data_IF_039674133863
#
_entry.id   IF_039674133863
#
_cell.length_a   1.000
_cell.length_b   1.000
_cell.length_c   1.000
_cell.angle_alpha   90.00
_cell.angle_beta   90.00
_cell.angle_gamma   90.00
#
_symmetry.space_group_name_H-M   'P 1'
#
loop_
_entity.id
_entity.type
_entity.pdbx_description
1 polymer ?
#
# COMPACT_ATOMS: atom_id res chain seq x y z
N UNK A 1 -10.38 -100.49 -62.30
CA UNK A 1 -10.73 -99.84 -60.67
C UNK A 1 -10.74 -98.85 -61.41
N UNK A 2 -11.44 -97.75 -60.82
CA UNK A 2 -11.91 -96.50 -60.48
C UNK A 2 -11.10 -95.79 -59.15
N UNK A 3 -10.58 -94.82 -59.77
CA UNK A 3 -10.13 -93.47 -58.32
C UNK A 3 -10.38 -92.38 -58.26
N UNK A 4 -10.85 -91.49 -58.31
CA UNK A 4 -11.19 -90.15 -58.46
C UNK A 4 -10.78 -89.26 -57.58
N UNK A 5 -10.40 -88.05 -58.13
CA UNK A 5 -10.11 -86.57 -57.80
C UNK A 5 -9.46 -85.73 -56.99
N UNK A 6 -8.29 -85.21 -57.12
CA UNK A 6 -8.23 -84.21 -56.66
C UNK A 6 -8.67 -83.21 -58.14
N UNK A 7 -9.48 -82.27 -57.87
CA UNK A 7 -9.77 -80.97 -58.38
C UNK A 7 -8.93 -79.77 -57.99
N UNK A 8 -7.92 -79.49 -58.41
CA UNK A 8 -7.46 -78.09 -58.05
C UNK A 8 -7.79 -77.20 -57.90
N UNK A 9 -7.88 -76.18 -56.55
CA UNK A 9 -8.45 -74.71 -56.58
C UNK A 9 -8.18 -74.19 -57.40
N UNK A 10 -9.07 -73.84 -57.69
CA UNK A 10 -9.35 -72.64 -58.84
C UNK A 10 -8.46 -71.55 -58.18
N UNK A 11 -7.14 -70.96 -59.52
CA UNK A 11 -6.45 -69.92 -59.38
C UNK A 11 -7.39 -68.56 -59.25
N UNK A 12 -7.17 -68.18 -58.14
CA UNK A 12 -8.03 -66.92 -57.45
C UNK A 12 -7.03 -65.77 -57.42
N UNK A 13 -6.17 -65.72 -58.26
CA UNK A 13 -5.22 -64.05 -58.52
C UNK A 13 -6.11 -63.08 -59.35
N UNK A 14 -7.03 -63.95 -60.21
CA UNK A 14 -7.73 -62.21 -60.72
C UNK A 14 -8.82 -62.02 -59.94
N UNK A 15 -9.37 -62.63 -59.07
CA UNK A 15 -10.62 -62.58 -58.03
C UNK A 15 -9.98 -61.60 -57.06
N UNK A 16 -8.45 -61.96 -56.92
CA UNK A 16 -7.75 -61.05 -55.56
C UNK A 16 -7.31 -59.54 -56.32
N UNK A 17 -7.19 -59.79 -57.50
CA UNK A 17 -6.80 -58.18 -58.79
C UNK A 17 -8.07 -57.90 -58.78
N UNK A 18 -9.39 -58.03 -58.96
CA UNK A 18 -10.38 -57.19 -58.91
C UNK A 18 -11.10 -56.99 -57.79
N UNK A 19 -10.92 -57.79 -56.83
CA UNK A 19 -11.31 -57.15 -54.83
C UNK A 19 -10.04 -55.84 -54.67
N UNK A 20 -8.66 -56.07 -55.16
CA UNK A 20 -7.64 -55.08 -54.75
C UNK A 20 -8.07 -54.05 -55.57
N UNK A 21 -8.35 -54.14 -56.63
CA UNK A 21 -8.72 -52.63 -57.93
C UNK A 21 -9.88 -52.06 -57.30
N UNK A 22 -11.23 -52.62 -56.93
CA UNK A 22 -12.54 -52.11 -56.39
C UNK A 22 -12.05 -51.88 -54.96
N UNK A 23 -11.40 -51.90 -54.25
CA UNK A 23 -10.66 -51.47 -52.50
C UNK A 23 -10.27 -50.18 -52.79
N UNK A 24 -8.69 -50.37 -53.60
CA UNK A 24 -8.04 -49.07 -53.92
C UNK A 24 -8.81 -47.90 -54.83
N UNK A 25 -9.94 -48.42 -55.84
CA UNK A 25 -10.58 -47.02 -56.62
C UNK A 25 -11.68 -46.95 -55.34
N UNK A 26 -12.45 -47.30 -54.47
CA UNK A 26 -13.25 -46.75 -52.72
C UNK A 26 -11.99 -46.20 -52.71
N UNK A 27 -10.99 -46.29 -52.56
CA UNK A 27 -10.31 -45.51 -51.48
C UNK A 27 -9.77 -44.13 -52.24
N UNK A 28 -9.39 -44.24 -53.11
CA UNK A 28 -9.45 -42.74 -54.07
C UNK A 28 -10.78 -42.47 -54.63
N UNK A 29 -11.91 -42.66 -54.22
CA UNK A 29 -13.18 -42.43 -54.62
C UNK A 29 -13.96 -41.93 -53.35
N UNK A 30 -12.73 -41.49 -51.98
CA UNK A 30 -13.43 -40.77 -51.10
C UNK A 30 -13.59 -39.66 -50.86
N UNK A 31 -14.37 -38.63 -51.50
CA UNK A 31 -14.01 -37.60 -51.29
C UNK A 31 -13.65 -37.31 -50.01
N UNK A 32 -12.20 -36.75 -50.49
CA UNK A 32 -11.48 -36.25 -48.84
C UNK A 32 -12.64 -34.78 -48.63
N UNK A 33 -13.24 -34.94 -47.70
CA UNK A 33 -14.62 -34.16 -47.73
C UNK A 33 -13.53 -32.74 -47.08
N UNK A 34 -12.70 -31.91 -47.91
CA UNK A 34 -12.21 -30.95 -47.03
C UNK A 34 -12.61 -29.86 -46.78
N UNK A 35 -13.09 -30.08 -45.13
CA UNK A 35 -13.91 -29.60 -44.49
C UNK A 35 -13.32 -27.78 -44.89
N UNK A 36 -14.53 -26.99 -45.03
CA UNK A 36 -14.27 -26.15 -45.81
C UNK A 36 -14.23 -25.12 -44.29
N UNK A 37 -15.12 -25.90 -43.27
CA UNK A 37 -14.64 -25.22 -41.60
C UNK A 37 -12.55 -24.94 -41.56
N UNK A 38 -11.60 -25.77 -42.09
CA UNK A 38 -10.48 -25.38 -41.97
C UNK A 38 -10.00 -24.48 -42.29
N UNK A 39 -10.61 -23.73 -43.02
CA UNK A 39 -10.51 -21.97 -43.34
C UNK A 39 -11.12 -21.20 -42.21
N UNK A 40 -12.40 -21.41 -41.76
CA UNK A 40 -12.44 -21.12 -40.81
C UNK A 40 -11.85 -21.16 -39.37
N UNK A 41 -11.53 -21.84 -38.94
CA UNK A 41 -10.40 -22.26 -37.84
C UNK A 41 -8.98 -21.58 -38.04
N UNK A 42 -8.62 -21.45 -39.28
CA UNK A 42 -7.68 -20.36 -39.71
C UNK A 42 -7.86 -19.01 -39.75
N UNK A 43 -8.89 -18.70 -40.19
CA UNK A 43 -9.28 -17.18 -40.04
C UNK A 43 -9.55 -17.16 -38.56
N UNK A 44 -9.83 -17.99 -37.83
CA UNK A 44 -10.31 -17.65 -36.10
C UNK A 44 -9.05 -17.57 -35.84
N UNK A 45 -8.07 -18.56 -35.78
CA UNK A 45 -6.82 -18.53 -34.82
C UNK A 45 -6.35 -17.20 -35.73
N UNK A 46 -5.79 -16.60 -36.76
CA UNK A 46 -5.60 -15.24 -37.18
C UNK A 46 -6.22 -14.49 -36.32
N UNK A 47 -7.69 -13.98 -35.98
CA UNK A 47 -8.17 -13.14 -35.64
C UNK A 47 -7.79 -13.20 -33.98
N UNK A 48 -7.54 -14.04 -33.49
CA UNK A 48 -7.82 -14.58 -32.03
C UNK A 48 -6.30 -14.19 -31.70
N UNK A 49 -4.93 -14.62 -33.08
CA UNK A 49 -3.25 -14.67 -32.37
C UNK A 49 -3.96 -12.87 -33.07
N UNK A 50 -4.09 -11.77 -33.52
CA UNK A 50 -4.19 -10.46 -33.84
C UNK A 50 -4.94 -10.08 -32.29
N UNK A 51 -6.15 -10.55 -32.27
CA UNK A 51 -6.56 -9.94 -30.56
C UNK A 51 -5.57 -10.25 -29.41
N UNK A 52 -4.98 -11.15 -29.22
CA UNK A 52 -3.91 -11.53 -27.97
C UNK A 52 -2.83 -10.79 -27.94
N UNK A 53 -2.36 -10.54 -29.95
CA UNK A 53 -1.17 -9.63 -29.94
C UNK A 53 -1.47 -7.99 -29.63
N UNK A 54 -2.54 -7.59 -30.12
CA UNK A 54 -3.58 -6.39 -29.51
C UNK A 54 -3.25 -6.24 -28.33
N UNK A 55 -3.85 -7.34 -27.16
CA UNK A 55 -4.25 -7.32 -26.28
C UNK A 55 -2.65 -7.10 -25.15
N UNK A 56 -2.01 -7.49 -25.73
CA UNK A 56 -0.34 -7.51 -24.78
C UNK A 56 0.26 -6.43 -25.30
N UNK A 57 0.16 -5.90 -26.58
CA UNK A 57 0.49 -4.75 -26.86
C UNK A 57 -0.08 -3.08 -26.30
N UNK A 58 -1.39 -3.95 -26.13
CA UNK A 58 -2.08 -2.70 -25.14
C UNK A 58 -1.69 -3.11 -23.65
N UNK A 59 -1.49 -4.01 -22.91
CA UNK A 59 -1.32 -4.52 -21.69
C UNK A 59 0.29 -4.14 -21.60
N UNK A 60 0.92 -4.01 -22.52
CA UNK A 60 2.56 -3.77 -22.30
C UNK A 60 2.55 -2.34 -22.97
N UNK A 61 1.65 -1.56 -23.40
CA UNK A 61 1.83 -0.36 -23.20
C UNK A 61 1.34 0.54 -22.00
N UNK A 62 0.44 0.25 -21.83
CA UNK A 62 -0.39 0.59 -20.40
C UNK A 62 0.62 0.57 -19.19
N UNK A 63 1.82 -0.87 -19.65
CA UNK A 63 2.46 -1.07 -18.37
C UNK A 63 3.28 -0.62 -18.27
N UNK A 64 4.01 -0.05 -19.60
CA UNK A 64 5.02 1.02 -20.02
C UNK A 64 4.66 2.42 -19.34
N UNK A 65 3.56 3.21 -19.62
CA UNK A 65 3.07 4.42 -19.58
C UNK A 65 2.94 4.24 -17.92
N UNK A 66 2.15 3.34 -17.18
CA UNK A 66 2.06 3.28 -15.79
C UNK A 66 3.78 3.07 -14.71
N UNK A 67 4.95 2.46 -15.56
CA UNK A 67 5.82 2.56 -15.03
C UNK A 67 6.90 3.66 -15.35
N UNK A 68 6.51 4.54 -16.81
CA UNK A 68 7.36 5.79 -16.87
C UNK A 68 6.74 6.82 -15.41
N UNK A 69 5.59 6.53 -15.09
CA UNK A 69 4.85 7.71 -14.35
C UNK A 69 5.15 7.29 -12.71
N UNK A 70 5.69 6.26 -12.34
CA UNK A 70 6.38 6.15 -10.95
C UNK A 70 7.72 7.39 -10.29
N UNK A 71 7.23 7.80 -9.53
CA UNK A 71 7.63 9.03 -8.85
C UNK A 71 9.18 8.59 -8.54
N UNK A 72 10.42 9.26 -8.47
CA UNK A 72 11.27 8.90 -7.64
C UNK A 72 11.01 8.94 -6.11
N UNK A 73 11.63 8.06 -5.25
CA UNK A 73 11.68 7.79 -3.92
C UNK A 73 12.64 9.22 -3.50
N UNK A 74 12.30 10.04 -2.43
CA UNK A 74 13.00 11.27 -2.18
C UNK A 74 13.10 12.18 -2.96
N UNK A 75 11.74 12.53 -3.85
CA UNK A 75 11.93 13.56 -4.70
C UNK A 75 11.83 14.98 -4.02
N UNK A 76 12.91 15.64 -4.69
CA UNK A 76 13.74 16.68 -4.41
C UNK A 76 12.40 17.95 -4.49
N UNK A 77 11.95 17.78 -5.55
CA UNK A 77 11.02 18.87 -5.82
C UNK A 77 9.73 18.61 -4.97
N UNK A 78 9.30 17.99 -4.45
CA UNK A 78 8.11 18.05 -3.39
C UNK A 78 8.68 18.67 -2.15
N UNK A 79 9.89 18.01 -1.81
CA UNK A 79 10.45 18.99 -0.26
C UNK A 79 11.18 20.22 -0.72
N UNK A 80 11.49 20.83 -2.00
CA UNK A 80 10.98 22.39 -2.21
C UNK A 80 10.11 23.06 -2.56
N UNK A 81 9.17 22.44 -2.71
CA UNK A 81 7.44 23.07 -2.52
C UNK A 81 7.44 23.13 -1.35
N UNK A 82 7.35 21.81 -0.23
CA UNK A 82 7.41 21.89 1.33
C UNK A 82 7.90 23.05 1.76
N UNK A 83 9.17 23.52 1.67
CA UNK A 83 10.21 24.39 2.08
C UNK A 83 9.83 25.55 1.25
N UNK A 84 9.52 26.34 0.12
CA UNK A 84 8.46 27.57 -0.39
C UNK A 84 6.85 27.81 0.77
N UNK A 85 6.54 26.62 0.38
CA UNK A 85 5.06 26.71 1.47
C UNK A 85 5.36 27.08 3.15
N UNK A 86 6.25 26.85 3.57
CA UNK A 86 6.93 26.94 5.05
C UNK A 86 7.42 28.20 5.28
N UNK A 87 7.88 28.55 4.33
CA UNK A 87 8.51 30.20 4.11
C UNK A 87 7.94 31.54 3.95
N UNK A 88 7.03 30.90 2.66
CA UNK A 88 5.44 31.70 2.48
C UNK A 88 4.52 32.13 4.24
N UNK A 89 4.60 30.93 4.48
CA UNK A 89 3.39 30.87 5.63
C UNK A 89 4.17 31.36 7.23
N UNK A 90 5.74 31.31 7.67
CA UNK A 90 6.09 31.30 8.77
C UNK A 90 7.09 32.38 8.14
N UNK A 91 7.68 32.78 7.38
CA UNK A 91 8.87 33.59 6.86
C UNK A 91 10.02 32.96 6.69
N UNK A 92 11.26 33.17 6.13
CA UNK A 92 12.40 32.74 5.91
C UNK A 92 13.43 32.15 6.58
N UNK A 93 13.12 32.68 7.80
CA UNK A 93 14.33 32.34 8.31
C UNK A 93 14.18 31.33 9.64
N UNK A 94 12.99 30.13 9.22
CA UNK A 94 13.01 29.03 10.22
C UNK A 94 13.90 27.78 10.14
N UNK A 95 13.78 26.93 11.02
CA UNK A 95 14.15 26.07 10.90
C UNK A 95 13.16 24.85 10.30
N UNK A 96 13.48 24.72 9.27
CA UNK A 96 12.84 24.01 8.03
C UNK A 96 12.26 22.49 8.82
N UNK A 97 12.52 22.13 9.67
CA UNK A 97 12.33 20.91 10.55
C UNK A 97 11.20 20.25 10.51
N UNK A 98 10.08 20.75 10.71
CA UNK A 98 8.75 20.68 10.77
C UNK A 98 8.13 19.49 9.22
N UNK A 99 8.70 20.64 8.26
CA UNK A 99 8.37 20.81 6.88
C UNK A 99 9.31 19.53 6.27
N UNK A 100 9.99 19.13 7.01
CA UNK A 100 10.86 17.96 6.20
C UNK A 100 10.88 16.63 6.77
N UNK A 101 9.94 16.65 8.53
CA UNK A 101 9.52 15.73 9.11
C UNK A 101 8.67 15.31 8.32
N UNK A 102 7.93 15.77 7.73
CA UNK A 102 6.49 15.82 6.64
C UNK A 102 6.61 15.24 5.81
N UNK A 103 8.27 16.06 4.72
CA UNK A 103 8.19 14.88 3.36
C UNK A 103 8.57 13.86 3.80
N UNK A 104 9.60 13.18 4.85
CA UNK A 104 10.36 12.64 5.12
C UNK A 104 8.54 11.43 5.24
N UNK A 105 8.56 11.50 6.00
CA UNK A 105 6.62 10.89 6.06
C UNK A 105 6.01 10.81 4.93
N UNK A 106 5.81 11.33 3.78
CA UNK A 106 5.41 10.92 2.88
C UNK A 106 6.32 10.07 2.04
N UNK A 107 7.64 10.17 2.29
CA UNK A 107 8.74 9.74 1.34
C UNK A 107 8.83 8.09 2.21
N UNK A 108 9.21 7.98 3.42
CA UNK A 108 9.07 7.09 3.50
C UNK A 108 8.06 5.70 3.80
N UNK A 109 6.71 6.01 3.88
CA UNK A 109 5.39 5.69 3.10
C UNK A 109 5.02 5.12 1.85
N UNK A 110 5.66 5.80 1.15
CA UNK A 110 5.53 5.84 -0.55
C UNK A 110 6.52 4.81 -0.92
N UNK A 111 7.75 4.58 -0.49
CA UNK A 111 9.00 3.99 -0.41
C UNK A 111 8.92 2.13 0.07
N UNK A 112 7.68 2.39 1.50
CA UNK A 112 7.53 1.24 1.84
C UNK A 112 6.43 0.44 1.34
N UNK A 113 5.28 1.37 0.93
CA UNK A 113 4.12 0.74 -0.18
C UNK A 113 4.91 0.42 -1.40
N UNK A 114 5.97 0.49 -2.11
CA UNK A 114 6.35 0.44 -3.28
C UNK A 114 7.73 -0.95 -2.96
N UNK A 115 8.34 -1.31 -1.78
CA UNK A 115 8.86 -2.54 -1.16
C UNK A 115 7.69 -3.75 -1.64
N UNK A 116 6.88 -3.20 -0.72
CA UNK A 116 5.32 -4.59 -1.11
C UNK A 116 4.44 -4.46 -2.60
N UNK A 117 4.95 -4.08 -3.19
CA UNK A 117 4.74 -3.84 -4.39
C UNK A 117 3.25 -3.42 -4.63
N UNK A 118 3.00 -2.41 -3.81
CA UNK A 118 1.65 -1.61 -3.82
C UNK A 118 1.64 -0.91 -4.96
N UNK A 119 0.77 -0.99 -6.29
CA UNK A 119 0.88 0.03 -7.39
C UNK A 119 -0.71 0.78 -7.45
N UNK A 120 -1.28 1.86 -7.28
CA UNK A 120 -2.32 2.59 -7.11
C UNK A 120 -3.04 2.16 -9.29
N UNK A 121 -4.57 2.01 -9.48
CA UNK A 121 -4.83 2.16 -10.56
C UNK A 121 -4.72 3.92 -11.15
N UNK A 122 -4.75 4.14 -12.00
CA UNK A 122 -5.05 5.27 -12.73
C UNK A 122 -6.01 6.11 -12.08
N UNK A 123 -7.61 5.12 -12.22
CA UNK A 123 -8.40 5.57 -11.71
C UNK A 123 -8.14 6.54 -10.27
N UNK A 124 -7.18 5.43 -9.20
CA UNK A 124 -6.91 6.13 -7.91
C UNK A 124 -6.38 7.38 -8.14
N UNK A 125 -4.98 7.28 -8.70
CA UNK A 125 -3.84 8.60 -8.60
C UNK A 125 -4.96 9.42 -9.68
N UNK A 126 -6.20 9.65 -10.59
CA UNK A 126 -6.91 11.18 -11.35
C UNK A 126 -7.56 11.39 -10.23
N UNK A 127 -8.10 10.36 -9.03
CA UNK A 127 -8.98 10.68 -8.04
C UNK A 127 -7.82 11.59 -6.67
N UNK A 128 -6.54 11.00 -6.65
CA UNK A 128 -5.80 12.26 -5.69
C UNK A 128 -5.49 13.31 -6.78
N UNK A 129 -5.22 13.17 -7.91
CA UNK A 129 -4.93 14.39 -8.57
C UNK A 129 -6.12 15.85 -8.08
N UNK A 130 -7.21 14.85 -9.02
CA UNK A 130 -8.54 16.22 -8.45
C UNK A 130 -8.55 16.50 -7.13
N UNK A 131 -8.35 15.84 -6.43
CA UNK A 131 -8.34 16.61 -4.85
C UNK A 131 -7.56 17.26 -4.21
N UNK A 132 -6.11 17.19 -5.04
CA UNK A 132 -4.65 18.50 -4.75
C UNK A 132 -5.28 19.68 -5.73
N UNK A 133 -5.79 19.46 -6.56
CA UNK A 133 -6.06 20.82 -7.86
C UNK A 133 -7.31 21.11 -7.46
N UNK A 134 -8.11 20.75 -6.71
CA UNK A 134 -9.37 21.12 -5.99
C UNK A 134 -8.61 22.17 -5.03
N UNK A 135 -7.56 21.80 -4.27
CA UNK A 135 -7.46 22.32 -3.19
C UNK A 135 -8.08 22.85 -1.74
N UNK A 136 -7.54 21.85 -0.96
CA UNK A 136 -8.59 22.37 0.38
C UNK A 136 -8.43 23.55 0.51
N UNK A 137 -9.88 24.05 0.65
CA UNK A 137 -9.95 25.94 1.25
C UNK A 137 -9.48 25.82 2.81
N UNK A 138 -8.69 25.42 3.36
CA UNK A 138 -8.57 25.80 4.55
C UNK A 138 -7.87 27.12 5.03
N UNK A 139 -8.20 27.79 5.31
CA UNK A 139 -7.73 29.30 5.57
C UNK A 139 -6.60 29.47 5.50
N UNK A 140 -5.38 28.27 6.39
CA UNK A 140 -4.00 28.59 6.82
C UNK A 140 -3.19 28.06 5.40
N UNK A 141 -4.13 27.41 4.28
CA UNK A 141 -2.96 27.08 3.09
C UNK A 141 -3.29 27.69 2.40
N UNK A 142 -1.71 28.02 1.24
CA UNK A 142 -1.78 28.66 0.40
C UNK A 142 -3.01 28.09 -0.77
N UNK A 143 -3.80 29.27 -1.46
CA UNK A 143 -4.90 28.77 -2.41
C UNK A 143 -4.06 28.35 -3.73
N UNK A 144 -4.31 27.49 -4.80
CA UNK A 144 -3.73 27.42 -6.14
C UNK A 144 -3.01 28.14 -7.00
N UNK A 145 -4.00 29.55 -6.70
CA UNK A 145 -3.18 30.98 -7.04
C UNK A 145 -1.81 31.31 -6.56
N UNK A 146 -2.41 31.18 -5.33
CA UNK A 146 -0.75 31.83 -4.50
C UNK A 146 0.66 30.75 -4.38
N UNK A 147 0.29 29.48 -4.74
CA UNK A 147 0.77 28.63 -5.30
C UNK A 147 1.66 28.58 -6.56
N UNK A 148 0.77 28.76 -7.08
CA UNK A 148 1.56 29.61 -8.82
C UNK A 148 2.42 30.51 -8.67
N UNK A 149 1.73 31.17 -7.88
CA UNK A 149 2.41 32.52 -7.87
C UNK A 149 3.56 32.40 -7.20
N UNK A 150 3.88 32.16 -6.05
CA UNK A 150 5.07 31.53 -5.57
C UNK A 150 6.27 30.88 -6.18
N UNK A 151 5.91 29.83 -6.85
CA UNK A 151 6.33 28.64 -8.11
C UNK A 151 7.43 29.85 -8.90
N UNK A 152 6.27 30.62 -9.43
CA UNK A 152 6.29 31.35 -10.55
C UNK A 152 6.60 30.24 -12.03
N UNK A 153 5.12 29.55 -12.22
CA UNK A 153 4.54 28.11 -13.32
C UNK A 153 3.55 28.55 -13.43
N UNK A 154 3.02 28.06 -14.27
CA UNK A 154 1.65 27.53 -14.99
C UNK A 154 0.96 26.82 -13.73
N UNK A 155 -0.20 26.91 -14.44
CA UNK A 155 -1.16 25.76 -13.84
C UNK A 155 -1.02 23.98 -14.73
N UNK A 156 -0.98 23.76 -15.07
CA UNK A 156 -0.14 22.78 -16.41
C UNK A 156 1.67 22.27 -15.78
N UNK A 157 2.43 23.38 -16.05
CA UNK A 157 3.71 23.10 -14.90
C UNK A 157 3.36 22.63 -13.90
N UNK A 158 2.53 22.83 -13.21
CA UNK A 158 1.98 22.53 -11.51
C UNK A 158 2.07 21.24 -11.26
N UNK A 159 0.64 21.58 -12.45
CA UNK A 159 0.34 19.62 -12.41
C UNK A 159 1.65 18.56 -13.12
N UNK A 160 2.40 18.91 -13.82
CA UNK A 160 2.83 17.87 -14.46
C UNK A 160 4.50 17.89 -13.39
N UNK A 161 4.82 18.86 -12.83
CA UNK A 161 5.90 18.51 -11.89
C UNK A 161 5.71 18.19 -10.18
N UNK A 162 4.45 18.29 -9.98
CA UNK A 162 4.06 18.60 -8.36
C UNK A 162 2.88 17.57 -8.58
N UNK A 163 1.82 18.09 -8.65
CA UNK A 163 0.29 17.60 -8.76
C UNK A 163 0.48 16.04 -8.98
N UNK A 164 0.96 15.55 -10.14
CA UNK A 164 0.67 14.50 -10.43
C UNK A 164 1.73 13.29 -9.98
N UNK A 165 2.96 13.75 -9.58
CA UNK A 165 3.74 12.69 -8.78
C UNK A 165 3.61 12.80 -7.33
N UNK A 166 2.84 13.98 -6.98
CA UNK A 166 2.14 13.41 -5.38
C UNK A 166 1.23 12.76 -5.52
N UNK A 167 0.28 12.78 -6.06
CA UNK A 167 -0.96 12.16 -6.35
C UNK A 167 -0.68 10.63 -6.75
N UNK A 168 0.20 10.48 -7.37
CA UNK A 168 0.81 9.20 -7.23
C UNK A 168 1.14 8.18 -5.95
N UNK A 169 1.71 9.54 -5.13
CA UNK A 169 2.43 8.66 -3.69
C UNK A 169 1.73 8.80 -3.26
N UNK A 170 0.37 9.74 -2.86
CA UNK A 170 -0.78 9.74 -2.11
C UNK A 170 -1.57 8.20 -2.24
N UNK A 171 -1.84 7.80 -3.54
CA UNK A 171 -2.92 6.64 -4.17
C UNK A 171 -2.04 5.80 -3.13
N UNK A 172 -0.88 5.40 -3.51
CA UNK A 172 0.18 4.65 -3.23
C UNK A 172 0.04 4.21 -1.61
N UNK A 173 -0.36 5.46 -1.03
CA UNK A 173 0.11 5.56 0.43
C UNK A 173 -1.29 5.23 0.68
N UNK A 174 -2.23 5.38 0.32
CA UNK A 174 -3.60 5.08 0.63
C UNK A 174 -4.10 3.06 0.04
N UNK A 175 -3.26 2.94 -0.58
CA UNK A 175 -3.37 0.92 -0.66
C UNK A 175 -2.67 0.43 0.33
N UNK A 176 -1.56 1.34 1.04
CA UNK A 176 -0.56 1.22 1.98
C UNK A 176 -1.73 0.80 3.32
N UNK A 177 -2.86 1.90 3.44
CA UNK A 177 -3.24 2.16 4.68
C UNK A 177 -4.62 1.27 4.60
N UNK A 178 -4.97 0.96 3.49
CA UNK A 178 -6.09 -0.53 3.16
C UNK A 178 -5.23 -1.42 3.45
N UNK A 179 -4.83 -1.90 3.30
CA UNK A 179 -4.02 -3.52 3.32
C UNK A 179 -3.24 -3.47 5.09
N UNK A 180 -2.90 -2.17 5.62
CA UNK A 180 -3.00 -2.41 7.00
C UNK A 180 -3.80 -2.32 7.95
N UNK A 181 -5.14 -1.68 7.33
CA UNK A 181 -6.62 -1.96 8.13
C UNK A 181 -6.88 -3.76 8.36
N UNK A 182 -6.39 -4.49 7.34
CA UNK A 182 -6.37 -6.50 7.54
C UNK A 182 -5.44 -6.60 8.71
N UNK A 183 -4.36 -5.88 8.28
CA UNK A 183 -2.77 -6.94 9.37
C UNK A 183 -3.42 -6.20 10.83
N UNK A 184 -4.04 -5.38 11.27
CA UNK A 184 -3.88 -4.66 12.62
C UNK A 184 -5.94 -4.27 12.84
N UNK A 185 -6.19 -5.27 12.60
CA UNK A 185 -8.15 -5.43 12.46
C UNK A 185 -8.84 -5.23 13.96
N UNK A 186 -7.84 -5.29 14.73
CA UNK A 186 -8.48 -4.74 16.46
C UNK A 186 -7.40 -3.96 16.96
N UNK A 187 -6.86 -2.68 16.13
CA UNK A 187 -5.98 -2.16 16.44
C UNK A 187 -6.80 -0.59 16.22
N UNK A 188 -6.20 0.50 17.27
CA UNK A 188 -7.35 1.45 16.81
C UNK A 188 -6.77 2.51 15.63
N UNK A 189 -7.26 3.34 15.22
CA UNK A 189 -6.60 4.12 13.96
C UNK A 189 -5.51 4.48 13.91
N UNK A 190 -5.42 5.69 14.94
CA UNK A 190 -3.75 6.52 15.73
C UNK A 190 -2.92 4.94 15.85
N UNK A 191 -3.08 4.10 16.08
CA UNK A 191 -1.85 3.15 16.72
C UNK A 191 -1.56 2.33 15.38
N UNK A 192 -2.70 1.87 14.54
CA UNK A 192 -2.48 1.60 13.17
C UNK A 192 -1.73 2.05 12.40
N UNK A 193 -1.93 3.53 12.59
CA UNK A 193 -1.05 4.37 11.65
C UNK A 193 0.05 4.70 12.12
N UNK A 194 0.47 4.65 13.17
CA UNK A 194 1.57 4.92 14.17
C UNK A 194 2.79 3.47 13.66
N UNK A 195 2.24 2.39 13.83
CA UNK A 195 3.21 1.09 13.28
C UNK A 195 3.27 1.19 11.66
N UNK A 196 2.36 1.31 11.09
CA UNK A 196 2.87 1.85 9.42
C UNK A 196 4.07 2.32 9.16
N UNK A 197 4.11 3.78 10.56
CA UNK A 197 5.16 4.56 10.17
C UNK A 197 6.19 4.52 11.03
N UNK A 198 5.89 3.68 11.90
CA UNK A 198 7.48 2.93 12.48
C UNK A 198 8.49 2.13 11.24
N UNK A 199 7.60 1.25 10.63
CA UNK A 199 7.67 0.11 9.33
C UNK A 199 8.54 1.00 8.57
N UNK A 200 7.50 1.86 7.94
CA UNK A 200 7.86 2.97 7.07
C UNK A 200 9.39 3.81 7.35
N UNK A 201 9.55 4.17 7.92
CA UNK A 201 10.28 5.24 8.56
C UNK A 201 11.86 4.41 8.63
N UNK A 202 11.59 3.03 9.23
CA UNK A 202 12.34 1.95 9.66
C UNK A 202 13.42 1.46 7.85
N UNK A 203 12.19 1.44 7.01
CA UNK A 203 12.54 1.10 5.84
C UNK A 203 13.30 2.12 5.18
N UNK A 204 13.08 3.17 4.66
CA UNK A 204 13.77 4.61 4.46
C UNK A 204 15.14 4.74 4.93
N UNK A 205 14.86 4.56 6.33
CA UNK A 205 16.79 4.68 6.98
C UNK A 205 17.41 3.84 7.10
N UNK A 206 16.86 2.31 6.59
CA UNK A 206 17.44 0.75 5.81
C UNK A 206 18.22 1.41 4.05
N UNK A 207 17.44 1.97 3.50
CA UNK A 207 17.40 1.87 2.11
C UNK A 207 18.20 3.18 1.84
N UNK A 208 17.31 4.29 2.33
CA UNK A 208 18.05 5.84 1.72
C UNK A 208 18.67 6.85 2.74
N UNK A 209 19.33 6.20 3.75
CA UNK A 209 19.63 6.80 4.80
C UNK A 209 20.72 7.83 4.23
N UNK A 210 21.94 7.89 3.12
CA UNK A 210 22.82 8.69 2.67
C UNK A 210 21.76 9.68 1.68
N UNK A 211 20.79 9.86 1.13
CA UNK A 211 19.92 10.23 0.69
C UNK A 211 19.37 11.11 0.81
N UNK A 212 18.86 10.92 2.69
CA UNK A 212 18.31 11.53 3.67
C UNK A 212 19.32 12.36 4.41
N UNK A 213 20.12 11.86 4.47
CA UNK A 213 21.44 13.12 4.86
C UNK A 213 21.87 13.84 4.28
N UNK A 214 22.62 13.56 2.41
CA UNK A 214 22.54 14.74 2.00
C UNK A 214 21.90 15.50 1.37
N UNK A 215 20.30 15.45 1.72
CA UNK A 215 18.84 16.45 1.32
C UNK A 215 18.83 17.62 2.71
N UNK A 216 19.25 16.59 4.07
CA UNK A 216 19.22 17.64 5.43
C UNK A 216 20.01 18.50 5.31
N UNK A 217 21.97 17.64 4.81
CA UNK A 217 22.80 18.56 4.69
C UNK A 217 22.42 19.87 3.81
N UNK A 218 22.06 19.54 2.19
CA UNK A 218 22.05 20.07 1.47
C UNK A 218 20.95 21.73 1.77
N UNK A 219 20.09 21.17 2.93
CA UNK A 219 18.86 22.14 3.18
C UNK A 219 19.19 22.78 4.36
N UNK A 220 20.48 22.72 4.55
CA UNK A 220 20.81 22.68 6.32
C UNK A 220 19.56 22.71 7.29
N UNK A 221 19.29 21.09 7.19
CA UNK A 221 17.95 21.02 7.94
C UNK A 221 18.77 20.07 9.49
N UNK A 222 18.41 21.13 10.92
CA UNK A 222 19.20 20.47 12.01
C UNK A 222 18.60 19.14 12.43
N UNK A 223 19.35 18.22 12.35
CA UNK A 223 19.72 16.45 12.81
C UNK A 223 18.19 16.12 13.64
N UNK A 224 18.25 16.67 15.24
CA UNK A 224 17.07 16.98 15.56
C UNK A 224 16.64 18.04 16.33
N UNK A 225 15.71 17.94 17.07
CA UNK A 225 14.57 18.84 18.23
C UNK A 225 15.09 18.03 19.51
N UNK A 226 15.63 18.74 20.36
CA UNK A 226 15.48 17.46 21.86
C UNK A 226 14.15 17.55 21.90
N UNK A 227 13.26 16.29 21.47
CA UNK A 227 12.15 15.79 21.90
C UNK A 227 11.85 15.36 23.47
N UNK A 228 11.02 16.49 24.38
CA UNK A 228 10.77 16.46 25.42
C UNK A 228 10.32 14.98 26.24
N UNK A 229 10.20 14.85 26.59
CA UNK A 229 9.75 13.20 27.29
C UNK A 229 9.01 13.43 28.43
N UNK A 230 7.52 12.79 28.23
CA UNK A 230 6.81 12.82 28.77
C UNK A 230 6.79 11.91 29.77
N UNK A 231 6.06 11.66 31.03
CA UNK A 231 5.62 10.22 32.20
C UNK A 231 4.09 10.40 32.27
N UNK A 232 3.57 9.10 31.98
CA UNK A 232 1.93 8.85 32.45
C UNK A 232 1.99 7.79 33.30
N UNK A 233 1.84 8.03 34.47
CA UNK A 233 1.37 7.08 35.64
C UNK A 233 -0.29 6.80 35.56
N UNK A 234 -0.11 5.75 36.14
CA UNK A 234 -1.71 4.89 35.79
C UNK A 234 -1.22 3.34 36.12
N UNK A 235 -2.75 2.94 36.09
CA UNK A 235 -3.41 1.56 35.92
C UNK A 235 -3.71 0.99 34.47
N UNK A 236 -3.05 -0.45 34.35
CA UNK A 236 -3.81 -1.01 33.14
C UNK A 236 -4.64 -1.62 33.05
N UNK A 237 -5.75 -1.14 32.20
CA UNK A 237 -7.47 -1.10 33.01
C UNK A 237 -7.59 -1.82 31.32
N UNK A 238 -6.82 -2.26 29.72
CA UNK A 238 -7.11 -3.33 29.07
C UNK A 238 -5.74 -3.34 28.72
N UNK A 239 -5.60 -4.37 27.57
CA UNK A 239 -4.46 -5.36 26.82
C UNK A 239 -4.94 -5.57 25.46
N UNK A 240 -4.79 -4.76 24.28
CA UNK A 240 -5.31 -5.73 23.25
C UNK A 240 -4.03 -5.93 22.90
N UNK A 241 -4.42 -6.85 21.39
CA UNK A 241 -3.34 -7.55 20.41
C UNK A 241 -2.26 -6.44 20.58
N UNK A 242 -2.36 -5.54 19.84
CA UNK A 242 -0.94 -4.46 19.93
C UNK A 242 -1.33 -2.81 20.26
N UNK A 243 -2.12 -2.93 21.38
CA UNK A 243 -2.29 -1.59 21.99
C UNK A 243 -2.88 -1.77 23.59
N UNK A 244 -2.82 -0.92 24.50
CA UNK A 244 -3.24 -1.12 26.25
C UNK A 244 -3.20 0.16 26.26
N UNK A 245 -4.42 0.28 27.77
CA UNK A 245 -5.07 1.21 28.05
C UNK A 245 -4.34 1.56 29.43
N UNK A 246 -3.95 3.18 29.85
CA UNK A 246 -3.45 3.57 30.94
C UNK A 246 -4.90 4.35 31.90
N UNK A 247 -5.51 4.45 32.67
CA UNK A 247 -5.80 5.31 33.24
C UNK A 247 -5.22 5.92 34.67
N UNK A 248 -5.19 7.07 34.56
CA UNK A 248 -4.49 7.44 36.45
C UNK A 248 -5.38 8.08 37.07
N UNK A 249 -5.25 7.64 38.46
CA UNK A 249 -6.09 7.60 39.71
C UNK A 249 -6.92 6.62 39.93
N UNK A 250 -6.98 5.38 39.20
CA UNK A 250 -7.65 3.82 39.68
C UNK A 250 -7.27 3.50 41.01
N UNK A 251 -8.22 3.11 41.76
CA UNK A 251 -8.22 2.73 43.35
C UNK A 251 -8.20 0.86 42.98
N UNK A 252 -7.17 0.21 43.44
CA UNK A 252 -7.31 -0.91 43.51
C UNK A 252 -8.78 -1.82 43.77
N UNK A 253 -9.79 -1.12 45.12
CA UNK A 253 -10.68 -2.05 44.52
C UNK A 253 -11.71 -1.42 44.02
N UNK A 254 -11.48 -0.92 42.67
CA UNK A 254 -12.33 -0.39 41.52
C UNK A 254 -12.31 -0.86 40.28
N UNK A 255 -10.94 -1.93 40.63
CA UNK A 255 -10.55 -3.01 38.95
C UNK A 255 -11.68 -4.19 39.59
N UNK A 256 -12.28 -4.60 38.30
CA UNK A 256 -13.09 -5.78 38.40
C UNK A 256 -14.50 -5.64 39.12
N UNK A 257 -14.77 -4.18 39.73
CA UNK A 257 -15.99 -3.68 40.10
C UNK A 257 -16.58 -2.70 39.04
N UNK A 258 -15.58 -2.04 38.08
CA UNK A 258 -16.33 -0.95 37.20
C UNK A 258 -15.97 -1.78 35.44
N UNK A 259 -16.90 -1.21 34.62
CA UNK A 259 -16.48 -1.40 33.53
C UNK A 259 -14.66 -0.72 33.09
N UNK A 260 -14.21 -1.23 31.92
CA UNK A 260 -13.48 0.15 31.88
C UNK A 260 -13.71 1.22 31.38
N UNK A 261 -14.73 1.25 30.53
CA UNK A 261 -15.47 2.43 29.96
C UNK A 261 -15.90 3.13 31.24
N UNK A 262 -16.70 2.62 32.16
CA UNK A 262 -17.23 3.20 33.73
C UNK A 262 -15.55 4.15 34.17
N UNK A 263 -14.77 3.42 34.32
CA UNK A 263 -13.78 3.97 35.06
C UNK A 263 -12.90 4.94 34.02
N UNK A 264 -12.84 5.03 32.98
CA UNK A 264 -12.28 5.98 32.29
C UNK A 264 -13.24 7.29 32.57
N UNK A 265 -14.69 6.98 32.28
CA UNK A 265 -15.54 8.09 32.27
C UNK A 265 -15.65 8.78 33.81
N UNK A 266 -15.13 8.27 34.80
CA UNK A 266 -15.53 8.39 36.03
C UNK A 266 -14.01 9.15 36.22
N UNK A 267 -12.97 8.53 36.03
CA UNK A 267 -11.63 9.65 35.99
C UNK A 267 -11.40 10.68 35.01
N UNK A 268 -12.47 10.64 33.80
CA UNK A 268 -12.11 11.84 33.11
C UNK A 268 -11.22 11.71 32.32
N UNK A 269 -10.41 10.31 32.17
CA UNK A 269 -8.85 10.08 31.58
C UNK A 269 -8.78 8.88 31.48
N UNK A 270 -7.87 9.02 30.02
CA UNK A 270 -7.09 7.67 29.66
C UNK A 270 -6.23 7.49 28.21
N UNK A 271 -5.41 6.62 28.11
CA UNK A 271 -4.36 7.27 27.20
C UNK A 271 -4.16 5.36 26.62
N UNK A 272 -4.18 5.46 25.30
CA UNK A 272 -4.06 4.35 24.53
C UNK A 272 -2.32 4.56 24.11
N UNK A 273 -1.50 3.44 24.42
CA UNK A 273 -0.35 3.45 24.10
C UNK A 273 0.21 2.05 23.17
N UNK A 274 0.75 1.88 21.83
CA UNK A 274 1.06 1.31 21.32
C UNK A 274 1.94 -0.41 22.40
N UNK A 275 1.40 -1.73 22.03
CA UNK A 275 2.36 -2.54 22.49
C UNK A 275 3.38 -2.66 21.91
N UNK A 276 4.46 -2.07 22.30
CA UNK A 276 6.15 -2.20 21.40
C UNK A 276 6.92 -2.24 22.98
N UNK A 277 7.84 -3.19 22.82
CA UNK A 277 8.85 -3.04 23.79
C UNK A 277 8.57 -2.74 25.31
N UNK A 278 7.18 -3.16 26.23
CA UNK A 278 6.96 -3.31 27.33
C UNK A 278 7.71 -5.24 27.67
N UNK A 279 7.58 -4.98 28.95
CA UNK A 279 7.76 -6.35 30.03
C UNK A 279 6.83 -7.33 29.37
N UNK A 280 6.92 -8.39 29.57
CA UNK A 280 6.45 -9.38 28.95
C UNK A 280 5.09 -10.11 30.11
N UNK A 281 5.32 -9.61 31.44
CA UNK A 281 4.93 -9.58 32.49
C UNK A 281 3.56 -8.99 32.64
N UNK A 282 3.38 -7.88 31.89
CA UNK A 282 2.61 -6.47 31.56
C UNK A 282 0.97 -7.21 31.56
N UNK A 283 0.35 -7.18 32.87
CA UNK A 283 -0.98 -7.37 33.09
C UNK A 283 -2.12 -6.31 33.48
N UNK A 284 -3.48 -6.57 33.59
CA UNK A 284 -4.58 -5.54 33.07
C UNK A 284 -4.41 -5.67 35.08
N UNK A 285 -4.39 -4.29 35.38
CA UNK A 285 -4.48 -4.47 37.11
C UNK A 285 -3.09 -3.81 37.34
N UNK A 286 -1.85 -3.90 36.34
CA UNK A 286 -0.80 -3.79 36.94
C UNK A 286 -0.78 -1.96 36.85
N UNK A 287 0.21 -1.33 38.12
CA UNK A 287 0.78 0.01 38.02
C UNK A 287 1.86 0.52 37.27
N UNK A 288 1.07 1.36 35.97
CA UNK A 288 2.61 1.39 35.10
C UNK A 288 3.25 2.91 35.36
N UNK A 289 4.60 3.33 34.72
CA UNK A 289 4.83 4.47 34.37
C UNK A 289 5.39 4.64 32.87
N UNK A 290 4.38 4.77 32.13
CA UNK A 290 5.03 5.16 30.59
C UNK A 290 5.42 6.20 30.09
N UNK A 291 6.97 5.85 29.46
CA UNK A 291 7.39 7.06 29.19
C UNK A 291 6.94 7.59 27.64
N UNK A 292 6.51 8.60 26.84
CA UNK A 292 6.17 9.25 25.65
C UNK A 292 6.91 10.76 25.09
N UNK A 293 6.64 10.66 23.88
CA UNK A 293 7.75 11.80 23.11
C UNK A 293 6.86 12.71 22.54
N UNK A 294 5.10 11.96 22.35
CA UNK A 294 4.65 12.87 21.40
C UNK A 294 2.76 12.34 21.46
N UNK A 295 1.70 13.25 21.52
CA UNK A 295 0.78 12.30 20.75
C UNK A 295 0.65 11.91 19.56
N UNK A 296 0.33 10.87 19.08
CA UNK A 296 -0.08 10.38 17.39
C UNK A 296 -1.50 10.35 17.01
N UNK A 297 -2.08 10.51 17.93
CA UNK A 297 -3.66 10.89 17.12
C UNK A 297 -4.84 10.98 18.02
N UNK A 298 -5.75 11.42 17.60
CA UNK A 298 -7.23 11.66 18.37
C UNK A 298 -8.49 11.02 18.10
N UNK A 299 -9.12 9.88 18.54
CA UNK A 299 -10.42 9.67 18.20
C UNK A 299 -11.65 10.35 18.45
N UNK A 300 -12.07 11.19 17.89
CA UNK A 300 -13.23 12.34 17.67
C UNK A 300 -14.46 11.89 18.33
N UNK A 301 -14.53 10.72 18.38
CA UNK A 301 -15.59 10.00 19.22
C UNK A 301 -15.08 9.73 21.15
N UNK A 302 -13.96 9.86 20.92
CA UNK A 302 -13.48 9.60 22.81
C UNK A 302 -12.63 10.63 23.18
N UNK A 303 -13.28 12.15 23.23
CA UNK A 303 -12.73 13.25 24.03
C UNK A 303 -11.62 12.97 24.87
N UNK A 304 -11.94 11.84 25.78
CA UNK A 304 -11.64 12.02 27.09
C UNK A 304 -9.90 10.64 27.24
N UNK A 305 -10.06 10.14 25.80
CA UNK A 305 -9.12 9.54 25.41
C UNK A 305 -7.82 10.08 24.33
N UNK A 306 -6.74 9.87 24.98
CA UNK A 306 -5.82 10.14 23.94
C UNK A 306 -5.03 9.03 23.68
N UNK A 307 -4.43 9.26 22.73
CA UNK A 307 -3.26 8.19 22.05
C UNK A 307 -1.58 8.87 22.26
N UNK A 308 -0.72 7.70 22.38
CA UNK A 308 0.44 8.60 22.80
C UNK A 308 1.25 7.41 22.04
N UNK A 309 2.33 7.73 21.46
CA UNK A 309 3.47 7.28 21.48
C UNK A 309 4.01 6.26 22.95
N UNK A 310 5.18 5.60 22.27
CA UNK A 310 5.76 4.66 23.70
C UNK A 310 7.69 4.89 23.14
N UNK A 311 8.19 4.91 24.38
CA UNK A 311 9.64 5.37 24.55
C UNK A 311 10.30 3.91 25.34
N UNK A 312 8.89 4.10 26.79
CA UNK A 312 9.27 2.77 27.31
C UNK A 312 8.19 2.68 28.23
N UNK A 313 8.11 1.32 29.23
CA UNK A 313 7.39 1.34 30.13
C UNK A 313 7.65 0.65 31.31
N UNK A 314 7.66 1.02 32.53
CA UNK A 314 8.23 0.28 34.12
C UNK A 314 7.10 0.04 34.89
N UNK A 315 6.79 -1.35 35.19
CA UNK A 315 6.03 -1.90 36.22
C UNK A 315 6.04 -1.18 37.77
N UNK A 316 5.51 -0.68 38.46
CA UNK A 316 5.80 -0.30 39.35
C UNK A 316 5.08 -0.69 40.64
N UNK A 317 4.32 -1.79 40.29
CA UNK A 317 3.27 -2.89 41.13
C UNK A 317 2.54 -3.59 40.25
N UNK A 318 2.96 -4.86 40.60
CA UNK A 318 2.64 -6.53 39.81
C UNK A 318 0.80 -5.99 40.44
N UNK A 319 0.08 -6.80 40.23
CA UNK A 319 -1.70 -6.73 40.56
C UNK A 319 -1.72 -8.09 40.51
#
# INVERSE_FOLDING_TARGET
MSKVDIRVVRDLSESKKRVMANVIQHLEQRPVKKSTRRWQYGLLAMILSVCIGLFVYLQYNDHQKQTSMIPPVLDERILELHLQKDAYMNGKNRLYRASFDSFLYLESTFAYAQSMKLIPSREQVDKELELIMEGFSNETQPTMKERLQMLQITKEDFSAKYAKPIAYKMATVNLLMEVSRVEYQNTSDPIRMWFVEQKAMNYLKQHYHKDVASLQEKYRIPEKESQMMWKRSGTVLAIKEHEFLVVSGVLDSEIGQLSVEELVKKHSNGTWFPLVDVPKTLSVGDRVEVQYSQAIGYDGSQPIIDFKDIVGLRIVEEY
#
